data_IF_143259932042
#
_entry.id   IF_143259932042
#
_cell.length_a   1.000
_cell.length_b   1.000
_cell.length_c   1.000
_cell.angle_alpha   90.00
_cell.angle_beta   90.00
_cell.angle_gamma   90.00
#
_symmetry.space_group_name_H-M   'P 1'
#
loop_
_entity.id
_entity.type
_entity.pdbx_description
1 polymer ?
#
# COMPACT_ATOMS: atom_id res chain seq x y z
N UNK A 1 4.63 16.25 -22.06
CA UNK A 1 4.65 16.07 -20.72
C UNK A 1 3.48 16.09 -20.25
N UNK A 2 2.95 14.78 -20.09
CA UNK A 2 2.03 14.46 -18.98
C UNK A 2 2.18 15.00 -17.44
N UNK A 3 1.33 15.80 -16.82
CA UNK A 3 1.85 16.18 -15.56
C UNK A 3 1.02 14.93 -14.77
N UNK A 4 2.12 14.52 -13.81
CA UNK A 4 1.46 13.58 -12.76
C UNK A 4 1.06 14.74 -11.36
N UNK A 5 0.62 15.23 -11.64
CA UNK A 5 -0.67 15.66 -10.94
C UNK A 5 -1.38 15.19 -10.23
N UNK A 6 -1.66 15.10 -9.22
CA UNK A 6 -3.23 14.18 -8.46
C UNK A 6 -4.54 14.52 -9.44
N UNK A 7 -5.05 13.53 -9.85
CA UNK A 7 -6.27 13.84 -10.45
C UNK A 7 -7.48 14.10 -9.62
N UNK A 8 -8.66 13.62 -9.91
CA UNK A 8 -10.03 14.33 -9.38
C UNK A 8 -10.42 13.63 -7.92
N UNK A 9 -9.24 12.77 -7.56
CA UNK A 9 -9.24 11.98 -5.74
C UNK A 9 -8.56 12.85 -4.89
N UNK A 10 -7.47 14.00 -5.71
CA UNK A 10 -6.49 14.21 -4.95
C UNK A 10 -5.36 13.20 -4.57
N UNK A 11 -4.92 13.96 -3.72
CA UNK A 11 -3.49 13.13 -2.69
C UNK A 11 -4.57 12.44 -1.48
N UNK A 12 -3.60 11.02 -1.03
CA UNK A 12 -4.35 10.28 0.12
C UNK A 12 -3.34 10.35 0.56
N UNK A 13 -3.44 10.18 1.97
CA UNK A 13 -2.31 10.07 2.66
C UNK A 13 -2.64 8.78 3.00
N UNK A 14 -1.19 8.04 2.82
CA UNK A 14 -0.50 6.78 3.24
C UNK A 14 -0.48 6.56 4.32
N UNK A 15 0.68 7.54 5.08
CA UNK A 15 1.25 7.89 6.87
C UNK A 15 1.62 8.80 7.07
N UNK A 16 1.85 9.60 7.89
CA UNK A 16 2.51 10.83 8.98
C UNK A 16 3.66 10.03 9.76
N UNK A 17 4.63 10.47 10.14
CA UNK A 17 5.59 10.51 10.59
C UNK A 17 6.13 11.60 11.47
N UNK A 18 6.61 11.75 12.62
CA UNK A 18 7.05 12.73 13.16
C UNK A 18 7.93 13.85 11.99
N UNK A 19 8.51 13.18 11.21
CA UNK A 19 9.58 14.50 10.17
C UNK A 19 8.94 14.17 8.90
N UNK A 20 8.04 14.07 8.66
CA UNK A 20 7.24 13.60 7.57
C UNK A 20 6.30 12.94 6.98
N UNK A 21 5.90 12.38 5.84
CA UNK A 21 4.22 11.80 5.50
C UNK A 21 4.77 11.37 3.87
N UNK A 22 3.69 9.81 4.01
CA UNK A 22 3.83 9.71 2.40
C UNK A 22 2.15 9.65 2.14
N UNK A 23 1.89 9.78 0.50
CA UNK A 23 1.18 10.01 -0.27
C UNK A 23 1.21 9.18 -1.18
N UNK A 24 -0.05 8.41 -1.81
CA UNK A 24 -0.56 7.98 -3.17
C UNK A 24 -1.87 8.55 -4.04
N UNK A 25 -1.47 8.69 -4.95
CA UNK A 25 -2.49 9.46 -6.02
C UNK A 25 -3.02 8.57 -7.27
N UNK A 26 -4.21 9.17 -7.76
CA UNK A 26 -4.33 8.44 -9.26
C UNK A 26 -4.13 9.83 -10.00
N UNK A 27 -3.56 10.13 -11.16
CA UNK A 27 -3.43 10.77 -12.21
C UNK A 27 -4.24 11.13 -12.89
N UNK A 28 -4.97 12.11 -13.78
CA UNK A 28 -5.57 12.07 -14.76
C UNK A 28 -5.89 10.43 -15.46
N UNK A 29 -4.70 10.66 -16.23
CA UNK A 29 -4.49 9.22 -17.00
C UNK A 29 -4.44 8.15 -16.51
N UNK A 30 -4.82 8.25 -14.74
CA UNK A 30 -5.23 6.98 -14.34
C UNK A 30 -3.53 6.24 -14.05
N UNK A 31 -2.59 6.58 -14.37
CA UNK A 31 -1.13 5.80 -13.77
C UNK A 31 -1.14 6.13 -11.94
N UNK A 32 -0.91 5.09 -11.27
CA UNK A 32 -1.03 5.25 -9.86
C UNK A 32 0.53 6.00 -9.37
N UNK A 33 0.51 6.96 -8.68
CA UNK A 33 1.72 7.22 -7.92
C UNK A 33 2.01 7.59 -6.55
N UNK A 34 3.11 7.46 -6.29
CA UNK A 34 3.27 7.70 -5.22
C UNK A 34 4.78 8.75 -4.43
N UNK A 35 4.65 9.07 -3.27
CA UNK A 35 5.98 10.21 -2.44
C UNK A 35 6.00 9.58 -1.05
N UNK A 36 7.11 9.78 -0.61
CA UNK A 36 7.55 10.18 0.96
C UNK A 36 8.21 11.55 0.89
N UNK A 37 7.61 12.61 1.62
CA UNK A 37 8.28 13.58 1.68
C UNK A 37 8.90 13.74 3.47
N UNK A 38 10.09 14.18 3.54
CA UNK A 38 10.91 14.29 4.74
C UNK A 38 10.96 15.86 4.82
N UNK A 39 10.95 16.25 5.93
CA UNK A 39 11.07 17.40 6.45
C UNK A 39 12.51 18.53 5.99
N UNK A 40 13.39 17.46 5.73
CA UNK A 40 15.14 18.32 5.62
C UNK A 40 14.88 17.82 3.76
N UNK A 41 13.77 17.65 3.27
CA UNK A 41 13.77 17.84 1.37
C UNK A 41 13.79 16.72 1.11
N UNK A 42 13.96 15.56 1.57
CA UNK A 42 14.43 14.57 1.16
C UNK A 42 12.74 13.63 0.37
N UNK A 43 13.04 13.75 -1.30
CA UNK A 43 11.43 13.14 -1.52
C UNK A 43 11.96 11.92 -2.46
N UNK A 44 11.25 10.88 -1.97
CA UNK A 44 11.07 9.67 -3.19
C UNK A 44 9.81 10.12 -3.66
N UNK A 45 9.88 10.31 -5.03
CA UNK A 45 8.52 10.20 -6.04
C UNK A 45 9.02 9.21 -7.33
N UNK A 46 7.57 8.30 -7.15
CA UNK A 46 7.66 7.32 -8.44
C UNK A 46 6.19 7.40 -8.48
N UNK A 47 5.93 6.95 -10.23
CA UNK A 47 4.81 6.70 -10.80
C UNK A 47 4.64 5.71 -12.14
N UNK A 48 3.65 4.76 -11.99
CA UNK A 48 3.72 4.29 -12.90
C UNK A 48 3.68 4.44 -14.07
N UNK A 49 4.25 3.70 -15.61
CA UNK A 49 4.62 4.27 -16.70
C UNK A 49 3.64 4.41 -17.37
N UNK A 50 2.66 3.11 -17.41
CA UNK A 50 1.72 3.20 -17.68
C UNK A 50 -0.13 3.21 -17.11
N UNK A 51 -1.15 3.43 -17.39
CA UNK A 51 -2.38 3.73 -16.58
C UNK A 51 -2.62 2.36 -16.07
N UNK A 52 -3.30 1.77 -15.23
CA UNK A 52 -3.71 1.05 -14.54
C UNK A 52 -2.54 0.29 -14.30
N UNK A 53 -1.35 0.58 -13.91
CA UNK A 53 -0.57 -0.11 -13.62
C UNK A 53 -0.25 -0.51 -12.32
N UNK A 54 0.20 -1.75 -11.76
CA UNK A 54 -0.09 -2.80 -12.08
C UNK A 54 -1.37 -3.13 -12.35
N UNK A 55 -1.85 -4.16 -13.46
CA UNK A 55 -3.30 -4.35 -13.63
C UNK A 55 -4.61 -5.14 -13.14
N UNK A 56 -5.50 -4.57 -12.79
CA UNK A 56 -6.67 -4.26 -11.88
C UNK A 56 -6.67 -6.13 -12.35
N UNK A 57 -6.61 -6.74 -10.93
CA UNK A 57 -7.12 -8.13 -10.95
C UNK A 57 -8.53 -8.20 -10.92
N UNK A 58 -9.00 -9.02 -11.84
CA UNK A 58 -10.32 -9.57 -11.44
C UNK A 58 -10.55 -11.23 -11.84
N UNK A 59 -11.45 -11.94 -10.71
CA UNK A 59 -12.18 -11.31 -9.51
C UNK A 59 -12.06 -10.73 -8.82
N UNK A 60 -10.94 -11.00 -7.98
CA UNK A 60 -10.35 -10.59 -6.69
C UNK A 60 -8.43 -10.62 -6.84
N UNK A 61 -8.29 -9.74 -6.14
CA UNK A 61 -6.55 -9.50 -5.94
C UNK A 61 -5.91 -8.96 -4.96
N UNK A 62 -4.93 -9.06 -4.57
CA UNK A 62 -4.03 -8.27 -3.90
C UNK A 62 -2.28 -7.98 -4.72
N UNK A 63 -2.47 -7.19 -4.60
CA UNK A 63 -0.76 -6.31 -5.45
C UNK A 63 -0.14 -5.39 -4.30
N UNK A 64 0.97 -6.05 -4.25
CA UNK A 64 2.37 -4.85 -3.76
C UNK A 64 2.04 -3.51 -4.81
N UNK A 65 2.69 -2.74 -4.20
CA UNK A 65 2.78 -1.22 -4.97
C UNK A 65 4.11 -0.56 -4.19
N UNK A 66 4.18 -0.66 -3.58
CA UNK A 66 5.16 0.48 -3.25
C UNK A 66 5.42 0.36 -1.82
N UNK A 67 6.75 0.49 -1.73
CA UNK A 67 7.59 0.87 0.08
C UNK A 67 7.97 2.12 -0.05
N UNK A 68 7.59 3.05 1.04
CA UNK A 68 7.88 4.34 1.23
C UNK A 68 8.57 4.48 2.57
N UNK A 69 9.69 5.18 2.32
CA UNK A 69 10.64 5.54 3.65
C UNK A 69 10.56 6.72 4.07
N UNK A 70 10.66 7.12 5.85
CA UNK A 70 10.88 8.66 5.82
C UNK A 70 12.04 8.00 7.36
N UNK A 71 11.45 8.02 8.41
CA UNK A 71 11.97 7.41 9.83
C UNK A 71 10.92 5.94 10.25
N UNK A 72 10.88 5.23 9.26
CA UNK A 72 9.80 4.00 9.39
C UNK A 72 9.77 3.87 8.20
N UNK A 73 8.83 2.43 7.72
CA UNK A 73 9.33 1.64 6.60
C UNK A 73 7.47 1.47 6.38
N UNK A 74 6.69 2.15 5.44
CA UNK A 74 5.74 1.57 4.92
C UNK A 74 5.52 0.90 3.75
N UNK A 75 4.14 -0.79 4.10
CA UNK A 75 4.19 -1.00 2.93
C UNK A 75 3.00 -0.35 2.12
N UNK A 76 2.63 0.09 0.58
CA UNK A 76 1.56 0.14 -0.39
C UNK A 76 1.32 -0.42 -0.97
N UNK A 77 -0.20 -1.68 -0.97
CA UNK A 77 -0.30 -2.72 -1.17
C UNK A 77 -1.94 -1.99 -1.62
N UNK A 78 -2.25 -3.21 -2.99
CA UNK A 78 -4.06 -2.77 -3.16
C UNK A 78 -4.27 -3.75 -2.89
N UNK A 79 -6.13 -4.06 -2.65
CA UNK A 79 -6.65 -5.14 -3.16
C UNK A 79 -8.06 -4.75 -4.18
N UNK A 80 -7.73 -5.31 -5.12
CA UNK A 80 -9.09 -5.53 -6.29
C UNK A 80 -9.84 -5.74 -5.76
N UNK A 81 -11.13 -5.24 -6.10
CA UNK A 81 -12.50 -5.73 -5.94
C UNK A 81 -13.35 -6.10 -4.81
N UNK A 82 -12.27 -5.76 -3.35
CA UNK A 82 -12.08 -6.65 -2.30
C UNK A 82 -11.46 -5.67 -1.13
N UNK A 83 -12.19 -5.58 0.00
CA UNK A 83 -11.80 -4.99 1.44
C UNK A 83 -10.59 -5.75 2.19
N UNK A 84 -9.81 -4.91 2.88
CA UNK A 84 -8.61 -5.65 3.72
C UNK A 84 -9.57 -5.16 5.02
N UNK A 85 -10.13 -6.38 5.54
CA UNK A 85 -10.59 -6.24 7.15
C UNK A 85 -9.80 -6.39 8.35
N UNK A 86 -8.72 -6.75 8.08
CA UNK A 86 -7.64 -7.00 8.59
C UNK A 86 -6.22 -7.73 9.00
N UNK A 87 -5.19 -7.73 9.19
CA UNK A 87 -3.75 -8.12 9.27
C UNK A 87 -3.41 -8.69 10.57
N UNK A 88 -2.39 -9.58 10.11
CA UNK A 88 -1.77 -10.32 11.41
C UNK A 88 -0.21 -10.50 10.57
N UNK A 89 0.73 -10.60 12.01
CA UNK A 89 2.12 -11.36 11.38
C UNK A 89 2.46 -11.95 12.54
N UNK A 90 2.32 -12.84 12.18
CA UNK A 90 2.56 -14.15 13.31
C UNK A 90 1.37 -14.21 14.34
N UNK A 91 0.46 -14.23 13.94
CA UNK A 91 -1.09 -14.19 14.40
C UNK A 91 -1.11 -12.61 15.25
N UNK A 92 0.07 -12.29 15.37
CA UNK A 92 0.03 -10.68 16.27
C UNK A 92 -0.90 -9.47 15.44
N UNK A 93 -1.85 -8.82 15.84
CA UNK A 93 -2.72 -7.90 14.96
C UNK A 93 -1.74 -6.64 14.13
N UNK A 94 -1.87 -6.25 13.33
CA UNK A 94 -1.24 -5.45 12.50
C UNK A 94 -2.22 -3.71 12.30
N UNK A 95 -2.19 -2.98 12.94
CA UNK A 95 -2.72 -1.79 12.27
C UNK A 95 -2.45 -1.61 10.74
N UNK A 96 -3.68 -1.72 9.90
CA UNK A 96 -3.82 -1.32 8.26
C UNK A 96 -4.43 -0.26 8.13
N UNK A 97 -4.45 0.70 7.68
CA UNK A 97 -5.07 2.12 7.31
C UNK A 97 -4.77 1.92 5.60
N UNK A 98 -6.48 2.22 5.66
CA UNK A 98 -7.31 2.52 4.52
C UNK A 98 -6.86 3.80 4.13
N UNK A 99 -5.86 4.18 2.87
CA UNK A 99 -5.34 5.22 2.36
C UNK A 99 -6.86 6.04 1.30
N UNK A 100 -6.99 5.07 0.47
CA UNK A 100 -8.01 5.51 -0.27
C UNK A 100 -8.58 4.63 -1.54
N UNK A 101 -9.27 5.44 -2.98
CA UNK A 101 -9.78 4.08 -3.62
C UNK A 101 -9.07 4.51 -5.30
N UNK A 102 -8.46 3.94 -6.56
CA UNK A 102 -8.49 4.50 -7.07
C UNK A 102 -8.96 3.26 -8.38
N UNK A 103 -8.81 3.66 -9.64
CA UNK A 103 -8.83 2.99 -10.80
C UNK A 103 -10.70 2.85 -10.72
N UNK A 104 -11.68 3.87 -10.72
CA UNK A 104 -12.48 3.79 -10.49
C UNK A 104 -12.95 3.51 -9.52
N UNK A 105 -12.37 3.36 -8.87
CA UNK A 105 -13.29 2.23 -7.41
C UNK A 105 -13.05 0.78 -7.24
N UNK A 106 -12.55 0.32 -8.78
CA UNK A 106 -12.13 -1.36 -8.72
C UNK A 106 -10.71 -1.77 -7.60
N UNK A 107 -9.95 -0.80 -7.49
CA UNK A 107 -8.85 -1.12 -6.03
C UNK A 107 -9.21 0.55 -5.28
N UNK A 108 -8.93 -0.44 -3.72
CA UNK A 108 -8.99 -0.24 -2.65
C UNK A 108 -7.23 0.13 -2.28
N UNK A 109 -6.45 0.85 -2.03
CA UNK A 109 -4.84 1.01 -1.56
C UNK A 109 -4.88 0.91 -0.17
N UNK A 110 -4.06 0.17 0.72
CA UNK A 110 -3.97 -0.04 1.93
C UNK A 110 -2.56 0.25 2.28
N UNK A 111 -2.08 0.57 3.64
CA UNK A 111 -0.73 0.92 4.58
C UNK A 111 -0.80 0.36 5.36
N UNK A 112 0.42 -0.66 5.45
CA UNK A 112 0.96 -0.83 7.02
C UNK A 112 2.29 -0.23 7.05
N UNK A 113 2.19 0.00 8.15
CA UNK A 113 3.62 0.68 9.05
C UNK A 113 4.62 -0.27 10.09
N UNK A 114 5.63 -0.71 9.66
CA UNK A 114 6.90 -1.14 10.89
C UNK A 114 7.50 -0.16 11.26
N UNK A 115 8.36 -0.27 12.01
CA UNK A 115 9.41 0.48 12.88
C UNK A 115 10.71 0.04 12.22
N UNK A 116 10.93 -1.44 12.20
CA UNK A 116 11.85 -1.89 11.43
C UNK A 116 11.81 -2.25 10.63
N UNK A 117 12.92 -2.59 9.26
CA UNK A 117 12.67 -3.26 8.30
C UNK A 117 12.32 -4.79 8.53
N UNK A 118 11.28 -4.90 8.34
CA UNK A 118 10.43 -6.23 8.81
C UNK A 118 10.31 -7.24 7.24
N UNK A 119 10.52 -8.45 7.37
CA UNK A 119 10.01 -9.37 5.90
C UNK A 119 9.46 -10.45 6.33
N UNK A 120 9.43 -11.02 5.15
CA UNK A 120 8.27 -12.62 5.04
C UNK A 120 6.95 -12.64 4.81
N UNK A 121 5.89 -12.94 5.40
CA UNK A 121 4.57 -12.85 4.49
C UNK A 121 3.79 -12.23 5.99
N UNK A 122 2.64 -11.29 5.33
CA UNK A 122 1.57 -10.87 6.79
C UNK A 122 -0.19 -11.70 6.23
N UNK A 123 -0.48 -11.75 7.12
CA UNK A 123 -1.74 -12.70 6.83
C UNK A 123 -3.00 -11.69 6.29
N UNK A 124 -3.21 -11.56 5.42
CA UNK A 124 -4.53 -10.61 5.27
C UNK A 124 -5.94 -11.18 5.52
N UNK A 125 -6.79 -10.72 6.19
CA UNK A 125 -8.37 -10.84 5.95
C UNK A 125 -8.87 -10.22 5.14
N UNK A 126 -9.43 -10.92 3.73
CA UNK A 126 -10.29 -9.84 3.02
C UNK A 126 -11.81 -10.30 3.33
N UNK A 127 -12.33 -9.06 2.53
CA UNK A 127 -14.18 -9.08 2.67
C UNK A 127 -14.60 -9.03 0.77
N UNK A 128 -15.21 -9.45 0.27
CA UNK A 128 -15.46 -9.78 -1.07
C UNK A 128 -17.23 -10.10 -1.49
N UNK A 129 -18.15 -9.13 -1.17
CA UNK A 129 -19.43 -9.56 -1.21
C UNK A 129 -20.02 -10.07 -0.08
N UNK A 130 -18.87 -10.24 1.58
CA UNK A 130 -19.82 -10.67 2.71
C UNK A 130 -19.41 -11.99 2.89
N UNK A 131 -18.54 -12.30 1.56
CA UNK A 131 -17.36 -13.67 1.87
C UNK A 131 -15.99 -13.31 1.97
N UNK A 132 -15.43 -13.97 3.18
CA UNK A 132 -14.14 -13.66 4.03
C UNK A 132 -13.28 -14.77 3.27
N UNK A 133 -12.26 -14.33 3.38
CA UNK A 133 -10.88 -14.94 2.72
C UNK A 133 -9.51 -14.56 3.24
N UNK A 134 -8.95 -15.64 3.81
CA UNK A 134 -7.29 -15.82 3.70
C UNK A 134 -6.47 -14.93 2.71
N UNK A 135 -5.26 -14.34 3.01
CA UNK A 135 -4.09 -14.26 1.48
C UNK A 135 -2.92 -13.98 2.36
N UNK A 136 -1.92 -14.71 1.50
CA UNK A 136 -0.56 -13.80 2.51
C UNK A 136 -0.41 -12.41 1.24
N UNK A 137 0.87 -11.96 2.29
CA UNK A 137 1.06 -10.78 1.57
C UNK A 137 2.35 -10.54 1.39
N UNK A 138 3.39 -10.61 0.81
CA UNK A 138 4.74 -10.42 1.19
C UNK A 138 5.58 -8.99 1.23
N UNK A 139 6.02 -9.18 2.70
CA UNK A 139 7.00 -8.02 2.41
C UNK A 139 8.38 -7.65 1.63
N UNK A 140 8.40 -8.58 1.20
CA UNK A 140 9.57 -9.16 0.63
C UNK A 140 11.02 -9.81 1.76
N UNK A 141 12.29 -9.51 0.70
CA UNK A 141 13.09 -11.04 1.41
C UNK A 141 13.99 -9.97 2.12
N UNK A 142 14.11 -8.71 2.32
CA UNK A 142 15.10 -8.11 3.02
C UNK A 142 14.73 -7.14 4.36
N UNK A 143 15.61 -7.39 5.24
CA UNK A 143 15.16 -6.68 6.69
C UNK A 143 15.54 -7.74 8.05
N UNK A 144 15.73 -7.06 8.62
CA UNK A 144 15.95 -7.69 10.47
C UNK A 144 15.37 -8.06 11.22
N UNK A 145 13.72 -8.03 11.07
CA UNK A 145 12.93 -8.65 11.50
C UNK A 145 12.06 -9.53 10.52
N UNK A 146 11.30 -10.23 10.77
CA UNK A 146 10.50 -11.51 10.33
C UNK A 146 9.42 -11.76 10.66
N UNK A 147 8.48 -11.44 9.86
CA UNK A 147 6.71 -12.33 9.84
C UNK A 147 6.86 -13.83 9.13
N UNK A 148 7.26 -14.90 10.27
CA UNK A 148 7.22 -15.44 10.29
C UNK A 148 6.75 -16.46 11.61
N UNK A 149 6.22 -17.66 11.42
CA UNK A 149 5.81 -18.54 12.60
C UNK A 149 6.96 -18.69 13.28
N UNK A 150 6.78 -18.11 14.66
CA UNK A 150 8.17 -18.54 15.37
C UNK A 150 7.84 -20.24 15.43
N UNK A 151 8.91 -21.16 14.54
CA UNK A 151 8.44 -22.40 14.67
C UNK A 151 9.21 -23.08 16.38
#
# INVERSE_FOLDING_TARGET
>A
MEDDAPGAQGLMLAEVWPTGAAYAWETDDRRLCWASLAESGSSTRACASEPLTPPVKSPKGVVPLATLFTDGWVRLFAADHQEVTSATCDGTPLKVRRVGTVAGGARTLYAVRFTDYTTGNITLRLNYKGTTSEAPFSLGDIGDRTCAETL
#
